data_IF_482293164699
#
_entry.id   IF_482293164699
#
_cell.length_a   1.000
_cell.length_b   1.000
_cell.length_c   1.000
_cell.angle_alpha   90.00
_cell.angle_beta   90.00
_cell.angle_gamma   90.00
#
_symmetry.space_group_name_H-M   'P 1'
#
loop_
_entity.id
_entity.type
_entity.pdbx_description
1 polymer ?
#
# COMPACT_ATOMS: atom_id res chain seq x y z
N UNK A 1 -6.11 47.20 16.55
CA UNK A 1 -5.41 45.99 16.73
C UNK A 1 -3.89 46.97 16.93
N UNK A 2 -3.62 47.33 18.39
CA UNK A 2 -2.49 48.33 18.21
C UNK A 2 -1.11 47.21 18.18
N UNK A 3 -0.72 47.37 17.28
CA UNK A 3 0.77 46.49 17.07
C UNK A 3 1.68 46.48 17.68
N UNK A 4 2.08 47.95 18.05
CA UNK A 4 3.43 48.31 19.42
C UNK A 4 4.51 48.77 18.40
N UNK A 5 3.97 48.54 16.68
CA UNK A 5 4.97 49.16 15.57
C UNK A 5 4.73 50.67 15.15
N UNK A 6 5.72 51.50 15.58
CA UNK A 6 5.92 52.91 14.71
C UNK A 6 4.97 53.04 13.87
N UNK A 7 4.21 54.12 13.18
CA UNK A 7 3.43 54.18 11.66
C UNK A 7 4.35 54.06 10.75
N UNK A 8 5.48 54.14 10.99
CA UNK A 8 6.41 54.11 9.47
C UNK A 8 6.48 53.13 9.49
N UNK A 9 7.24 51.68 10.45
CA UNK A 9 7.42 50.04 10.29
C UNK A 9 6.03 50.07 9.92
N UNK A 10 4.37 49.73 10.77
CA UNK A 10 3.66 49.61 10.22
C UNK A 10 3.21 49.85 8.66
N UNK A 11 3.94 51.08 8.08
CA UNK A 11 3.22 50.95 6.79
C UNK A 11 4.42 50.79 5.69
N UNK A 12 5.45 50.29 6.09
CA UNK A 12 6.86 49.48 5.36
C UNK A 12 6.24 48.25 4.96
N UNK A 13 5.50 47.83 6.23
CA UNK A 13 4.81 46.20 6.17
C UNK A 13 3.84 46.65 5.44
N UNK A 14 2.82 46.99 5.87
CA UNK A 14 1.57 47.57 4.65
C UNK A 14 2.00 47.39 2.94
N UNK A 15 3.20 47.98 2.86
CA UNK A 15 3.34 48.03 1.43
C UNK A 15 4.22 47.15 1.14
N UNK A 16 5.28 46.37 1.99
CA UNK A 16 5.80 45.50 1.71
C UNK A 16 4.51 44.15 0.76
N UNK A 17 3.74 44.27 1.96
CA UNK A 17 2.22 43.37 1.44
C UNK A 17 1.53 43.60 0.50
N UNK A 18 1.40 45.06 -0.02
CA UNK A 18 1.03 45.50 -0.77
C UNK A 18 1.25 45.15 -2.57
N UNK A 19 2.59 45.05 -2.33
CA UNK A 19 4.22 45.00 -3.60
C UNK A 19 3.89 42.96 -3.63
N UNK A 20 3.68 42.05 -2.58
CA UNK A 20 3.51 40.84 -2.96
C UNK A 20 2.59 40.62 -4.23
N UNK A 21 1.34 41.30 -4.67
CA UNK A 21 0.61 41.32 -5.28
C UNK A 21 0.74 41.75 -7.08
N UNK A 22 2.33 42.32 -7.08
CA UNK A 22 2.92 43.09 -8.57
C UNK A 22 4.15 42.54 -8.07
N UNK A 23 4.65 41.66 -8.83
CA UNK A 23 5.80 40.80 -9.84
C UNK A 23 7.30 40.81 -8.69
N UNK A 24 7.54 39.25 -8.96
CA UNK A 24 8.77 38.98 -8.06
C UNK A 24 10.30 39.30 -8.00
N UNK A 25 10.28 39.35 -8.87
CA UNK A 25 11.75 40.40 -9.11
C UNK A 25 12.07 41.59 -8.44
N UNK A 26 11.04 42.47 -8.47
CA UNK A 26 11.39 43.71 -7.30
C UNK A 26 11.42 43.36 -5.87
N UNK A 27 10.49 41.94 -5.74
CA UNK A 27 10.28 42.12 -4.09
C UNK A 27 11.60 41.83 -3.39
N UNK A 28 12.47 41.05 -3.86
CA UNK A 28 13.78 40.89 -2.91
C UNK A 28 14.59 41.57 -2.59
N UNK A 29 14.69 42.71 -3.56
CA UNK A 29 15.27 44.29 -3.54
C UNK A 29 14.49 44.85 -2.86
N UNK A 30 12.90 45.14 -2.65
CA UNK A 30 11.93 45.48 -1.32
C UNK A 30 12.22 45.16 -0.29
N UNK A 31 12.57 43.84 0.02
CA UNK A 31 12.50 42.98 1.64
C UNK A 31 13.90 43.08 1.79
N UNK A 32 15.03 43.43 1.01
CA UNK A 32 16.32 44.08 1.94
C UNK A 32 16.54 45.20 2.12
N UNK A 33 15.76 46.08 1.51
CA UNK A 33 15.73 47.37 1.35
C UNK A 33 14.29 47.84 2.66
N UNK A 34 13.46 46.84 2.88
CA UNK A 34 12.69 47.24 4.22
C UNK A 34 13.62 46.49 5.41
N UNK A 35 14.29 45.03 5.15
CA UNK A 35 14.92 44.78 6.34
C UNK A 35 16.33 45.44 6.65
N UNK A 36 16.50 46.61 5.99
CA UNK A 36 17.59 47.17 6.06
C UNK A 36 16.82 49.00 6.87
N UNK A 37 15.89 49.05 6.23
CA UNK A 37 15.08 50.18 6.96
C UNK A 37 14.31 50.10 8.01
N UNK A 38 13.90 48.81 8.88
CA UNK A 38 13.81 47.74 9.87
C UNK A 38 14.99 48.24 11.14
N UNK A 39 15.93 47.59 10.56
CA UNK A 39 17.25 47.76 11.38
C UNK A 39 17.79 48.90 11.57
N UNK A 40 17.07 50.14 10.76
CA UNK A 40 18.16 51.47 10.50
C UNK A 40 17.38 52.26 11.27
N UNK A 41 15.91 51.66 11.85
CA UNK A 41 14.90 52.82 12.56
C UNK A 41 15.31 52.95 13.81
N UNK A 42 15.03 54.12 13.81
CA UNK A 42 15.35 54.80 15.67
C UNK A 42 14.59 54.14 16.29
N UNK A 43 13.31 53.61 16.36
CA UNK A 43 12.37 53.00 17.56
C UNK A 43 13.21 51.82 17.32
N UNK A 44 14.17 51.06 16.65
CA UNK A 44 14.70 49.22 16.83
C UNK A 44 16.07 50.30 17.40
N UNK A 45 17.08 51.34 17.51
CA UNK A 45 17.93 51.89 18.10
C UNK A 45 18.03 52.37 19.18
N UNK A 46 16.82 52.88 19.70
CA UNK A 46 17.17 53.97 21.15
C UNK A 46 16.63 52.93 21.96
N UNK A 47 18.11 51.74 22.33
CA UNK A 47 17.89 51.06 23.50
C UNK A 47 18.83 50.18 24.13
N UNK A 48 20.22 50.45 24.30
CA UNK A 48 20.86 49.56 24.68
C UNK A 48 20.93 49.12 26.17
N UNK A 49 19.79 49.22 26.49
CA UNK A 49 19.53 48.51 28.09
C UNK A 49 18.13 47.45 27.65
N UNK A 50 17.60 46.94 25.99
CA UNK A 50 16.68 45.69 26.08
C UNK A 50 17.32 45.31 25.00
N UNK A 51 17.83 44.67 25.07
CA UNK A 51 18.83 43.28 24.28
C UNK A 51 16.74 42.43 23.67
N UNK A 52 16.24 42.35 24.83
CA UNK A 52 15.14 41.69 24.94
C UNK A 52 13.99 42.29 23.98
N UNK A 53 13.62 43.37 23.84
CA UNK A 53 12.97 44.32 23.42
C UNK A 53 13.16 44.10 21.80
N UNK A 54 14.42 44.22 21.56
CA UNK A 54 14.70 43.78 20.01
C UNK A 54 14.25 42.45 19.57
N UNK A 55 14.80 41.34 20.22
CA UNK A 55 14.18 39.92 20.16
C UNK A 55 12.69 39.78 20.16
N UNK A 56 12.37 40.59 20.77
CA UNK A 56 10.76 40.20 21.19
C UNK A 56 10.21 40.62 19.71
N UNK A 57 10.40 42.29 19.22
CA UNK A 57 10.26 42.97 17.71
C UNK A 57 10.11 42.26 16.75
N UNK A 58 11.55 41.58 16.58
CA UNK A 58 11.71 40.65 15.47
C UNK A 58 11.01 39.29 15.54
N UNK A 59 10.46 38.53 16.65
CA UNK A 59 10.06 37.46 16.52
C UNK A 59 8.97 37.88 16.20
N UNK A 60 8.19 39.01 16.62
CA UNK A 60 6.52 39.63 16.48
C UNK A 60 6.57 39.77 14.74
N UNK A 61 7.04 40.48 14.07
CA UNK A 61 7.30 40.59 12.82
C UNK A 61 7.58 39.12 12.08
N UNK A 62 8.40 38.61 12.44
CA UNK A 62 8.19 37.14 11.59
C UNK A 62 7.35 36.40 11.60
N UNK A 63 6.24 36.88 12.58
CA UNK A 63 5.15 35.76 13.08
C UNK A 63 4.04 36.55 11.86
N UNK A 64 3.95 37.51 12.32
CA UNK A 64 2.84 38.83 11.26
C UNK A 64 3.50 38.17 9.93
N UNK A 65 4.80 37.90 9.01
CA UNK A 65 4.82 37.49 8.21
C UNK A 65 4.47 36.33 7.52
N UNK A 66 4.61 34.95 8.32
CA UNK A 66 4.61 33.68 8.10
C UNK A 66 2.80 33.78 8.32
N UNK A 67 2.21 34.59 9.46
CA UNK A 67 0.73 34.27 8.96
C UNK A 67 -0.17 35.10 8.20
N UNK A 68 0.89 35.93 7.42
CA UNK A 68 0.26 36.57 5.84
C UNK A 68 0.26 35.69 5.13
N UNK A 69 1.48 34.49 4.95
CA UNK A 69 2.07 34.02 3.88
C UNK A 69 0.99 32.36 3.97
N UNK A 70 0.69 32.40 5.28
CA UNK A 70 -0.21 31.53 5.11
C UNK A 70 -1.88 31.53 4.78
N UNK A 71 -2.42 33.09 4.90
CA UNK A 71 -3.39 33.37 4.35
C UNK A 71 -3.72 33.65 2.75
N UNK A 72 -2.24 33.23 2.36
CA UNK A 72 -2.28 33.55 0.39
C UNK A 72 -2.90 31.94 -0.01
N UNK A 73 -3.88 32.19 -1.04
CA UNK A 73 -4.88 31.35 -1.84
C UNK A 73 -3.92 30.80 -2.77
N UNK A 74 -3.41 31.18 -3.55
CA UNK A 74 -2.78 30.85 -4.64
C UNK A 74 -1.28 30.07 -3.99
N UNK A 75 -0.79 29.49 -5.33
CA UNK A 75 0.47 28.86 -5.14
C UNK A 75 1.52 30.15 -4.30
N UNK A 76 2.77 29.68 -3.77
CA UNK A 76 3.44 30.62 -3.50
C UNK A 76 5.23 30.41 -4.69
N UNK A 77 5.29 31.78 -4.96
CA UNK A 77 6.46 32.10 -5.91
C UNK A 77 7.66 31.58 -4.77
N UNK A 78 8.64 31.27 -5.19
CA UNK A 78 10.38 30.79 -5.42
C UNK A 78 10.86 31.93 -3.91
N UNK A 79 10.61 32.69 -4.73
CA UNK A 79 11.64 34.08 -3.88
C UNK A 79 10.58 34.39 -2.40
N UNK A 80 9.28 33.83 -2.70
CA UNK A 80 8.86 33.73 -1.46
C UNK A 80 9.60 33.10 0.10
N UNK A 81 10.17 31.89 -0.68
CA UNK A 81 10.82 30.69 0.58
C UNK A 81 11.59 31.20 0.76
N UNK A 82 12.74 31.63 0.20
CA UNK A 82 14.23 32.28 0.87
C UNK A 82 13.50 32.54 2.19
N UNK A 83 12.62 33.77 2.98
CA UNK A 83 12.86 34.30 4.08
C UNK A 83 12.64 32.98 5.32
N UNK A 84 11.73 31.47 4.96
CA UNK A 84 11.59 30.16 5.56
C UNK A 84 12.86 29.64 5.89
N UNK A 85 13.86 29.77 5.40
CA UNK A 85 15.31 29.26 5.08
C UNK A 85 15.80 29.72 6.31
N UNK A 86 16.01 31.23 6.75
CA UNK A 86 16.75 32.01 7.47
C UNK A 86 15.91 31.88 8.69
N UNK A 87 14.52 31.75 8.51
CA UNK A 87 13.36 31.23 10.14
C UNK A 87 13.76 30.15 10.16
N UNK A 88 13.92 29.20 9.84
CA UNK A 88 14.22 27.72 10.10
C UNK A 88 15.43 27.76 10.75
N UNK A 89 16.36 28.28 10.73
CA UNK A 89 17.73 28.39 11.37
C UNK A 89 17.83 29.49 12.36
N UNK A 90 16.19 30.23 12.78
CA UNK A 90 16.91 31.42 13.76
C UNK A 90 17.39 30.79 15.21
N UNK A 91 17.72 31.27 16.00
CA UNK A 91 17.45 30.59 17.62
C UNK A 91 16.85 30.76 18.25
N UNK A 92 15.70 31.20 17.66
CA UNK A 92 14.43 31.67 18.99
C UNK A 92 13.43 30.61 18.38
N UNK A 93 13.21 30.08 19.15
CA UNK A 93 12.10 28.83 19.45
C UNK A 93 10.86 29.01 19.35
N UNK A 94 10.61 30.22 19.11
CA UNK A 94 8.79 30.36 18.99
C UNK A 94 8.85 30.40 17.49
N UNK A 95 9.84 31.29 16.91
CA UNK A 95 9.88 31.30 15.31
C UNK A 95 11.09 30.09 14.67
N UNK A 96 11.55 29.21 14.99
CA UNK A 96 11.57 27.68 14.42
C UNK A 96 10.16 26.84 14.63
N UNK A 97 9.37 27.50 15.32
CA UNK A 97 7.95 26.09 15.96
C UNK A 97 6.84 26.74 14.31
N UNK A 98 6.55 27.89 14.61
CA UNK A 98 5.80 28.88 13.79
C UNK A 98 6.14 28.85 12.56
N UNK A 99 7.52 28.54 12.03
CA UNK A 99 7.68 28.53 10.68
C UNK A 99 7.83 27.36 10.25
N UNK A 100 8.11 25.94 11.07
CA UNK A 100 8.23 24.91 10.48
C UNK A 100 6.89 24.34 10.60
N UNK A 101 5.75 24.84 11.47
CA UNK A 101 4.48 24.97 10.88
C UNK A 101 3.92 25.37 10.26
N UNK A 102 3.75 26.52 9.57
CA UNK A 102 3.51 27.32 8.09
C UNK A 102 4.07 26.74 7.50
N UNK A 103 5.39 25.99 6.85
CA UNK A 103 5.51 25.27 5.76
C UNK A 103 5.03 23.87 5.71
N UNK A 104 5.37 23.48 7.02
CA UNK A 104 4.00 21.87 6.87
C UNK A 104 2.85 22.24 6.38
N UNK A 105 2.17 23.47 6.59
CA UNK A 105 0.70 23.45 6.10
C UNK A 105 1.14 23.96 4.68
N UNK A 106 1.95 24.78 4.42
CA UNK A 106 1.85 24.94 2.89
C UNK A 106 2.29 23.83 2.04
N UNK A 107 3.11 23.10 2.31
CA UNK A 107 3.60 21.52 1.60
C UNK A 107 2.28 20.59 1.70
N UNK A 108 1.30 20.76 2.86
CA UNK A 108 0.39 20.24 3.00
C UNK A 108 -0.91 20.41 2.54
N UNK A 109 -1.10 21.75 1.92
CA UNK A 109 -1.85 22.30 1.10
C UNK A 109 -1.73 22.48 -0.34
N UNK A 110 -0.77 21.89 -1.37
CA UNK A 110 0.05 21.88 -2.40
C UNK A 110 0.31 23.22 -2.62
N UNK A 111 0.35 24.25 -1.86
CA UNK A 111 0.73 25.46 -2.38
C UNK A 111 2.43 25.67 -2.42
N UNK A 112 3.22 25.11 -2.27
CA UNK A 112 4.66 24.73 -2.49
C UNK A 112 4.91 23.42 -2.76
N UNK A 113 5.69 23.09 -4.03
CA UNK A 113 6.13 22.07 -4.09
C UNK A 113 7.74 21.49 -3.82
N UNK A 114 7.78 19.93 -3.88
CA UNK A 114 9.00 19.80 -3.39
C UNK A 114 10.05 20.10 -4.38
N UNK A 115 10.00 20.19 -5.60
CA UNK A 115 11.36 21.04 -6.31
C UNK A 115 11.61 22.48 -5.96
N UNK A 116 10.46 23.31 -5.35
CA UNK A 116 10.40 24.76 -4.81
C UNK A 116 11.89 24.39 -3.61
N UNK A 117 11.24 23.67 -2.54
CA UNK A 117 11.61 22.98 -1.66
C UNK A 117 13.15 22.73 -1.94
N UNK A 118 13.62 21.90 -2.86
CA UNK A 118 15.20 21.81 -2.86
C UNK A 118 15.99 22.94 -3.58
N UNK A 119 15.02 23.55 -4.73
CA UNK A 119 15.77 24.80 -5.16
C UNK A 119 16.25 26.00 -4.37
N UNK A 120 15.65 26.16 -3.06
CA UNK A 120 15.84 27.30 -1.84
C UNK A 120 16.78 26.53 -1.15
N UNK A 121 17.53 25.39 -0.97
CA UNK A 121 18.06 24.84 -0.20
C UNK A 121 17.39 24.48 1.16
N UNK A 122 16.30 24.72 1.02
CA UNK A 122 15.68 24.02 2.81
C UNK A 122 15.38 22.57 2.98
N UNK A 123 15.85 21.66 2.19
CA UNK A 123 15.91 20.47 2.75
C UNK A 123 16.69 20.48 3.99
N UNK A 124 18.01 20.67 3.95
CA UNK A 124 19.18 20.56 5.07
C UNK A 124 18.27 21.58 6.15
N UNK A 125 18.28 22.52 6.30
CA UNK A 125 17.94 23.13 7.41
C UNK A 125 16.46 22.61 7.71
N UNK A 126 15.21 21.53 7.23
CA UNK A 126 14.20 20.77 7.69
C UNK A 126 15.04 19.98 8.31
N UNK A 127 16.17 19.08 7.91
CA UNK A 127 16.86 17.73 8.84
C UNK A 127 17.13 18.12 9.93
N UNK A 128 18.37 19.06 9.97
CA UNK A 128 18.53 19.76 10.81
C UNK A 128 17.77 19.80 12.02
N UNK A 129 16.73 20.48 11.84
CA UNK A 129 15.40 20.59 13.13
C UNK A 129 14.47 19.29 13.44
N UNK A 130 14.74 18.33 12.48
CA UNK A 130 14.66 17.09 13.10
C UNK A 130 15.52 16.73 14.61
N UNK A 131 16.44 17.00 14.71
CA UNK A 131 17.51 17.10 16.12
C UNK A 131 17.36 18.09 17.01
N UNK A 132 16.28 18.91 16.92
CA UNK A 132 15.78 20.03 17.80
C UNK A 132 15.28 19.35 19.29
N UNK A 133 15.42 20.03 20.30
CA UNK A 133 15.02 19.41 21.89
C UNK A 133 13.95 19.56 21.63
N UNK A 134 13.21 20.42 20.64
CA UNK A 134 11.39 21.11 21.16
C UNK A 134 11.07 19.79 20.07
N UNK A 135 9.76 19.19 20.86
CA UNK A 135 8.59 18.03 20.17
C UNK A 135 8.17 18.60 19.26
N UNK A 136 7.90 20.05 19.49
CA UNK A 136 6.68 20.70 17.94
C UNK A 136 7.32 20.98 17.09
N UNK A 137 8.92 21.29 16.68
CA UNK A 137 9.37 21.51 15.91
C UNK A 137 9.82 20.19 15.40
N UNK A 138 10.21 18.96 16.17
CA UNK A 138 10.36 17.73 15.61
C UNK A 138 9.20 17.72 14.84
N UNK A 139 7.94 17.78 15.16
CA UNK A 139 6.64 17.37 14.44
C UNK A 139 6.68 17.73 13.38
N UNK A 140 7.11 18.94 13.45
CA UNK A 140 6.42 20.11 12.05
C UNK A 140 7.20 19.45 11.05
N UNK A 141 8.61 19.58 11.78
CA UNK A 141 9.97 19.34 10.28
C UNK A 141 9.56 17.88 10.06
N UNK A 142 9.43 17.07 10.66
CA UNK A 142 9.13 15.42 10.35
C UNK A 142 7.76 15.32 9.40
N UNK A 143 6.81 16.47 9.91
CA UNK A 143 5.76 16.53 8.54
C UNK A 143 6.26 17.00 7.67
N UNK A 144 6.67 18.15 7.36
CA UNK A 144 7.94 18.53 5.92
C UNK A 144 8.04 17.22 5.39
N UNK A 145 9.16 16.52 6.15
CA UNK A 145 9.71 16.00 5.62
C UNK A 145 8.96 14.80 4.78
N UNK A 146 8.53 13.94 5.72
CA UNK A 146 7.11 13.14 4.65
C UNK A 146 6.84 13.43 3.98
N UNK A 147 6.05 14.62 3.68
CA UNK A 147 5.26 15.20 2.73
C UNK A 147 6.60 15.44 1.37
N UNK A 148 7.43 16.00 1.81
CA UNK A 148 8.54 16.16 0.55
C UNK A 148 8.95 14.47 -0.02
N UNK A 149 9.77 13.67 0.61
CA UNK A 149 9.70 12.19 0.43
C UNK A 149 8.61 11.79 -0.11
N UNK A 150 7.15 12.23 -0.43
CA UNK A 150 6.25 11.63 -1.64
C UNK A 150 7.02 12.10 -3.28
N UNK A 151 7.86 13.06 -3.10
CA UNK A 151 8.66 13.59 -4.49
C UNK A 151 9.52 12.36 -4.71
N UNK A 152 10.19 11.70 -5.89
CA UNK A 152 11.22 10.95 -6.11
C UNK A 152 12.49 12.33 -6.34
N UNK A 153 12.49 13.01 -5.92
CA UNK A 153 13.42 13.76 -6.52
C UNK A 153 13.93 14.40 -4.87
N UNK A 154 12.67 14.62 -4.20
CA UNK A 154 12.98 14.90 -2.70
C UNK A 154 13.68 13.84 -1.79
N UNK A 155 12.88 12.25 -2.60
CA UNK A 155 13.99 11.08 -1.92
C UNK A 155 15.25 11.33 -1.78
N UNK A 156 16.08 11.42 -2.99
CA UNK A 156 17.34 11.63 -3.32
C UNK A 156 18.42 12.69 -2.60
N UNK A 157 17.39 13.88 -2.59
CA UNK A 157 18.27 14.82 -1.96
C UNK A 157 18.05 14.61 -0.69
N UNK A 158 16.55 14.13 0.00
CA UNK A 158 16.85 13.74 1.55
C UNK A 158 17.72 12.58 2.08
N UNK A 159 18.10 11.77 1.41
CA UNK A 159 18.80 10.73 1.61
C UNK A 159 20.29 11.33 1.25
N UNK A 160 20.64 12.02 0.18
CA UNK A 160 21.95 12.92 -0.15
C UNK A 160 22.39 13.69 1.17
N UNK A 161 21.92 14.05 1.80
CA UNK A 161 21.66 15.41 2.98
C UNK A 161 21.82 14.37 4.07
N UNK A 162 21.67 12.92 4.16
CA UNK A 162 21.94 12.19 5.53
C UNK A 162 20.53 12.02 6.30
N UNK A 163 19.33 12.44 5.75
CA UNK A 163 18.42 12.50 6.55
C UNK A 163 17.26 11.13 7.33
N UNK A 164 18.13 9.83 6.40
CA UNK A 164 17.90 8.71 7.23
C UNK A 164 18.15 8.64 8.37
N UNK A 165 19.27 8.33 8.98
CA UNK A 165 19.59 8.43 10.28
C UNK A 165 18.77 9.46 11.53
N UNK A 166 18.32 10.80 11.38
CA UNK A 166 17.49 11.24 12.52
C UNK A 166 16.24 10.72 12.22
N UNK A 167 15.46 10.32 10.86
CA UNK A 167 14.50 9.50 10.73
C UNK A 167 14.69 8.22 11.70
N UNK A 168 15.15 7.64 12.00
CA UNK A 168 15.31 6.30 12.58
C UNK A 168 15.24 6.69 13.75
N UNK A 169 16.11 7.34 14.16
CA UNK A 169 16.29 8.46 15.77
C UNK A 169 15.06 8.79 16.34
N UNK A 170 14.37 9.23 15.52
CA UNK A 170 12.91 9.85 15.90
C UNK A 170 11.49 8.77 15.18
N UNK A 171 11.90 7.78 14.77
CA UNK A 171 11.25 6.70 14.69
C UNK A 171 11.13 6.02 15.93
N UNK A 172 12.21 5.93 16.90
CA UNK A 172 11.62 5.41 18.77
C UNK A 172 11.36 6.46 19.23
N UNK A 173 11.22 7.64 18.78
CA UNK A 173 10.64 8.92 20.03
C UNK A 173 9.58 8.33 20.89
N UNK A 174 9.56 8.79 22.32
CA UNK A 174 8.31 8.43 23.10
C UNK A 174 6.95 9.95 22.29
N UNK A 175 7.17 10.85 22.06
CA UNK A 175 6.35 11.49 20.99
C UNK A 175 5.21 10.46 20.30
N UNK A 176 4.05 10.35 20.40
CA UNK A 176 3.32 9.95 19.14
C UNK A 176 3.15 10.34 18.14
N UNK A 177 3.06 11.91 17.97
CA UNK A 177 3.25 12.56 16.65
C UNK A 177 4.49 12.65 15.90
N UNK A 178 5.53 12.75 16.36
CA UNK A 178 6.95 13.02 15.78
C UNK A 178 7.54 11.50 15.41
N UNK A 179 7.00 10.35 16.45
CA UNK A 179 7.41 8.73 15.92
C UNK A 179 6.55 9.09 14.67
N UNK A 180 5.18 9.41 14.60
CA UNK A 180 4.26 8.73 13.43
C UNK A 180 4.74 9.47 11.79
N UNK A 181 5.07 11.19 11.82
CA UNK A 181 5.74 11.46 10.91
C UNK A 181 7.00 10.59 10.49
N UNK A 182 7.97 10.36 11.77
CA UNK A 182 9.24 9.75 11.18
C UNK A 182 9.21 9.07 10.58
N UNK A 183 7.92 7.82 11.21
CA UNK A 183 7.85 6.59 10.09
C UNK A 183 6.82 6.88 9.05
N UNK A 184 6.44 7.61 8.89
CA UNK A 184 5.80 7.81 7.62
C UNK A 184 6.88 8.54 6.24
N UNK A 185 7.55 9.24 6.60
CA UNK A 185 8.87 9.66 6.26
C UNK A 185 9.60 8.12 5.68
N UNK A 186 9.98 7.58 6.74
CA UNK A 186 10.69 6.29 6.25
C UNK A 186 9.94 5.25 5.13
N UNK A 187 8.47 5.03 5.56
CA UNK A 187 7.45 4.79 4.33
C UNK A 187 7.84 5.70 2.95
N UNK A 188 7.80 6.23 2.71
CA UNK A 188 8.06 6.99 1.40
C UNK A 188 9.17 6.99 0.89
N UNK A 189 10.22 6.98 2.08
CA UNK A 189 11.62 7.01 1.48
C UNK A 189 11.77 5.10 0.92
N UNK A 190 11.14 3.95 1.49
CA UNK A 190 11.10 2.88 0.61
C UNK A 190 10.32 2.74 -1.10
N UNK A 191 9.80 3.58 -1.42
CA UNK A 191 9.39 3.84 -2.73
C UNK A 191 10.15 4.03 -3.15
N UNK A 192 11.36 4.37 -3.53
CA UNK A 192 12.90 3.94 -4.35
C UNK A 192 13.54 2.93 -3.97
N UNK A 193 13.85 1.97 -4.73
CA UNK A 193 14.95 1.39 -4.34
C UNK A 193 16.04 2.06 -3.93
N UNK A 194 16.88 2.89 -4.58
CA UNK A 194 17.92 3.53 -4.30
C UNK A 194 18.21 3.60 -2.70
N UNK A 195 17.27 4.66 -2.42
CA UNK A 195 16.97 5.33 -0.80
C UNK A 195 16.50 4.04 -0.16
N UNK A 196 15.50 2.71 -0.43
CA UNK A 196 15.60 1.42 0.40
C UNK A 196 17.01 1.22 0.85
N UNK A 197 17.49 0.53 -0.62
CA UNK A 197 19.33 -0.17 0.13
C UNK A 197 19.68 0.54 1.44
N UNK A 198 19.67 1.99 0.77
CA UNK A 198 19.84 2.55 1.89
C UNK A 198 19.49 2.41 3.48
N UNK A 199 18.40 2.94 3.32
CA UNK A 199 17.24 2.56 4.58
C UNK A 199 17.77 1.11 5.62
N UNK A 200 17.44 -0.08 4.48
CA UNK A 200 17.98 -1.47 4.73
C UNK A 200 19.41 -1.47 5.52
N UNK A 201 20.35 -0.82 4.79
CA UNK A 201 21.46 -0.47 5.20
C UNK A 201 21.99 -0.12 6.73
N UNK A 202 21.29 0.95 7.01
CA UNK A 202 21.52 1.82 8.10
C UNK A 202 20.75 0.72 9.09
N UNK A 203 19.90 -0.26 9.33
CA UNK A 203 19.31 -0.78 10.65
C UNK A 203 17.41 -0.60 9.77
N UNK A 204 16.66 0.06 9.28
CA UNK A 204 15.41 0.24 9.38
C UNK A 204 14.69 -0.66 9.56
N UNK A 205 15.26 -2.16 9.16
CA UNK A 205 14.26 -3.30 9.34
C UNK A 205 14.19 -3.67 10.80
N UNK A 206 14.68 -3.91 11.71
CA UNK A 206 14.35 -4.28 12.80
C UNK A 206 13.85 -3.14 13.60
N UNK A 207 13.90 -1.64 13.28
CA UNK A 207 12.91 -0.66 13.86
C UNK A 207 11.62 -0.42 13.61
N UNK A 208 11.16 -0.90 11.93
CA UNK A 208 10.31 -1.04 11.84
C UNK A 208 9.37 -2.00 12.17
N UNK A 209 10.29 -3.57 12.39
CA UNK A 209 9.39 -4.85 12.98
C UNK A 209 8.92 -4.71 14.32
N UNK A 210 9.91 -3.64 14.84
CA UNK A 210 9.19 -3.05 16.24
C UNK A 210 7.87 -2.35 16.58
N UNK A 211 7.92 -1.46 15.76
CA UNK A 211 7.30 -0.64 15.18
C UNK A 211 5.85 -0.98 15.06
N UNK A 212 5.36 -2.72 14.58
CA UNK A 212 4.22 -3.14 14.44
C UNK A 212 3.68 -3.79 15.50
N UNK A 213 4.52 -3.19 16.62
CA UNK A 213 3.79 -3.92 18.22
C UNK A 213 3.66 -1.88 18.84
N UNK A 214 3.56 -0.63 18.18
CA UNK A 214 3.40 -0.02 18.16
C UNK A 214 1.61 0.44 18.98
N UNK A 215 1.31 1.03 19.97
CA UNK A 215 -0.40 1.58 20.07
C UNK A 215 -0.71 2.58 19.30
N UNK A 216 -0.16 3.02 18.33
CA UNK A 216 -0.55 3.95 17.70
C UNK A 216 -0.94 3.19 16.07
N UNK A 217 -2.57 3.31 16.11
CA UNK A 217 -1.99 2.25 14.24
C UNK A 217 -1.56 2.76 12.89
N UNK A 218 -1.66 4.35 13.30
CA UNK A 218 -0.94 4.63 12.29
C UNK A 218 0.52 4.11 11.75
N UNK A 219 1.46 4.57 13.06
CA UNK A 219 2.63 3.86 13.23
C UNK A 219 2.82 2.37 12.53
N UNK A 220 1.41 1.53 13.28
CA UNK A 220 1.58 0.24 12.88
C UNK A 220 1.46 -0.08 11.02
N UNK A 221 0.51 0.86 10.42
CA UNK A 221 0.36 0.96 9.33
C UNK A 221 1.49 0.81 8.42
N UNK A 222 2.37 2.02 8.65
CA UNK A 222 3.04 3.04 8.20
C UNK A 222 4.38 1.67 7.91
N UNK A 223 4.56 1.19 9.17
CA UNK A 223 6.06 0.19 9.37
C UNK A 223 5.51 -0.73 8.63
N UNK A 224 4.41 -1.22 8.47
CA UNK A 224 3.70 -2.85 7.72
C UNK A 224 3.94 -2.59 6.79
N UNK A 225 3.42 -1.07 5.92
CA UNK A 225 3.70 -0.71 4.42
C UNK A 225 5.18 -0.20 4.09
N UNK A 226 6.04 -0.16 4.92
CA UNK A 226 7.32 -0.17 4.60
C UNK A 226 8.39 -1.57 4.83
N UNK A 227 7.75 -2.54 5.31
CA UNK A 227 8.34 -3.59 5.27
C UNK A 227 7.87 -4.43 4.37
N UNK A 228 6.69 -4.08 3.75
CA UNK A 228 5.96 -4.88 2.50
C UNK A 228 6.43 -4.58 1.28
N UNK A 229 7.05 -2.90 1.25
CA UNK A 229 7.81 -2.46 -0.17
C UNK A 229 9.24 -3.61 0.30
N UNK A 230 10.08 -3.24 0.88
CA UNK A 230 11.09 -4.17 1.24
C UNK A 230 11.06 -5.42 1.05
N UNK A 231 9.97 -5.92 1.43
CA UNK A 231 9.86 -7.52 0.98
C UNK A 231 9.65 -7.98 -0.38
N UNK A 232 9.34 -6.83 -1.25
CA UNK A 232 9.35 -6.80 -2.78
C UNK A 232 10.49 -7.51 -3.29
N UNK A 233 11.58 -7.42 -2.63
CA UNK A 233 12.92 -7.29 -2.81
C UNK A 233 13.43 -8.34 -2.16
N UNK A 234 13.81 -9.84 -2.77
CA UNK A 234 14.02 -11.27 -2.48
C UNK A 234 15.49 -10.89 -1.27
N UNK A 235 16.25 -9.81 -1.79
CA UNK A 235 17.45 -10.10 -0.88
C UNK A 235 17.79 -9.29 0.13
N UNK A 236 16.51 -8.97 0.69
CA UNK A 236 16.30 -8.60 1.92
C UNK A 236 15.42 -9.53 3.03
N UNK A 237 14.80 -10.56 2.31
CA UNK A 237 14.16 -11.49 2.96
C UNK A 237 15.17 -12.49 4.25
N UNK A 238 16.66 -12.49 4.23
CA UNK A 238 17.29 -12.96 4.87
C UNK A 238 17.40 -12.07 6.31
N UNK A 239 17.52 -10.43 6.25
CA UNK A 239 17.66 -9.93 7.07
C UNK A 239 15.96 -9.85 7.89
N UNK A 240 14.99 -10.04 7.41
CA UNK A 240 14.00 -9.78 7.54
C UNK A 240 13.36 -10.75 8.77
N UNK A 241 13.68 -12.21 8.02
CA UNK A 241 13.51 -13.02 8.86
C UNK A 241 14.72 -13.58 10.35
N UNK A 242 15.78 -13.19 9.77
CA UNK A 242 16.55 -13.41 11.13
C UNK A 242 16.47 -12.58 12.27
N UNK A 243 15.52 -11.49 11.97
CA UNK A 243 14.80 -11.12 13.33
C UNK A 243 14.67 -11.47 14.41
N UNK A 244 15.45 -11.68 15.34
CA UNK A 244 15.28 -12.86 16.61
C UNK A 244 13.67 -13.75 16.61
N UNK A 245 13.90 -14.97 16.47
CA UNK A 245 13.00 -16.16 16.66
C UNK A 245 11.66 -15.76 16.20
N UNK A 246 11.53 -15.68 14.84
CA UNK A 246 10.48 -15.36 14.36
C UNK A 246 10.01 -14.08 14.29
N UNK A 247 10.36 -13.53 15.08
CA UNK A 247 9.52 -11.95 15.77
C UNK A 247 9.25 -11.27 14.80
N UNK A 248 9.72 -10.73 13.33
CA UNK A 248 8.73 -10.35 12.57
C UNK A 248 7.42 -11.20 12.32
N UNK A 249 7.48 -12.05 11.77
CA UNK A 249 6.30 -12.56 11.66
C UNK A 249 5.19 -12.99 12.86
N UNK A 250 5.40 -13.26 13.43
CA UNK A 250 4.88 -13.20 15.08
C UNK A 250 4.38 -11.66 15.21
N UNK A 251 4.63 -10.89 14.83
CA UNK A 251 3.98 -9.50 14.72
C UNK A 251 3.14 -9.11 13.34
N UNK A 252 3.74 -9.69 12.67
CA UNK A 252 2.45 -9.63 11.65
C UNK A 252 1.46 -10.26 11.38
N UNK A 253 1.16 -11.41 12.25
CA UNK A 253 -0.04 -12.67 12.67
C UNK A 253 -0.58 -11.90 13.80
N UNK A 254 0.07 -11.28 14.36
CA UNK A 254 -0.90 -10.06 15.70
C UNK A 254 -1.21 -9.00 15.09
N UNK A 255 -0.62 -8.68 13.88
CA UNK A 255 -1.13 -7.48 13.91
C UNK A 255 -2.23 -7.79 12.72
N UNK A 256 -2.23 -8.82 11.39
CA UNK A 256 -3.40 -9.21 10.95
C UNK A 256 -5.37 -9.89 11.82
N UNK A 257 -4.33 -9.93 13.24
CA UNK A 257 -5.74 -10.14 13.78
C UNK A 257 -6.04 -8.56 14.69
N UNK A 258 -6.05 -7.32 14.07
CA UNK A 258 -6.03 -6.12 14.52
C UNK A 258 -7.52 -5.78 14.01
N UNK A 259 -8.02 -4.90 15.28
CA UNK A 259 -9.34 -4.78 15.01
C UNK A 259 -9.50 -3.20 14.21
N UNK A 260 -8.58 -2.88 12.99
CA UNK A 260 -8.14 -1.71 12.44
C UNK A 260 -7.85 -2.61 11.18
N UNK A 261 -8.77 -2.71 10.44
CA UNK A 261 -8.90 -3.50 8.92
C UNK A 261 -7.85 -2.90 8.27
N UNK A 262 -7.67 -1.73 8.24
CA UNK A 262 -6.20 -1.29 7.02
C UNK A 262 -4.95 -2.04 7.68
N UNK A 263 -4.68 -2.18 9.22
CA UNK A 263 -3.76 -2.85 9.91
C UNK A 263 -3.81 -4.18 9.15
N UNK A 264 -4.95 -5.22 9.32
CA UNK A 264 -5.09 -6.17 9.30
C UNK A 264 -4.61 -6.69 7.76
N UNK A 265 -5.26 -5.89 7.10
CA UNK A 265 -5.73 -5.87 5.58
C UNK A 265 -3.44 -5.76 4.77
N UNK A 266 -3.21 -4.77 5.56
CA UNK A 266 -1.65 -4.79 5.30
C UNK A 266 -0.29 -5.51 5.76
N UNK A 267 -0.93 -6.43 6.84
CA UNK A 267 -0.44 -7.43 7.43
C UNK A 267 -0.63 -8.96 6.45
N UNK A 268 -1.91 -9.14 6.03
CA UNK A 268 -1.97 -10.08 5.09
C UNK A 268 -1.58 -9.68 3.86
N UNK A 269 -0.85 -8.62 3.09
CA UNK A 269 -0.37 -8.55 2.52
C UNK A 269 1.35 -8.36 1.95
N UNK A 270 1.48 -8.16 3.60
CA UNK A 270 3.05 -8.17 3.77
C UNK A 270 3.72 -9.87 4.34
N UNK A 271 2.68 -10.51 4.72
CA UNK A 271 2.62 -11.54 4.93
C UNK A 271 2.62 -12.88 3.10
N UNK A 272 1.95 -12.04 2.59
CA UNK A 272 1.63 -12.53 1.16
C UNK A 272 3.30 -12.35 0.23
N UNK A 273 3.77 -11.52 0.39
CA UNK A 273 5.25 -11.48 -0.31
C UNK A 273 6.17 -11.80 0.37
N UNK A 274 6.08 -11.98 1.37
CA UNK A 274 7.20 -12.69 2.30
C UNK A 274 6.87 -14.49 2.00
N UNK A 275 5.48 -14.80 1.83
CA UNK A 275 4.68 -16.38 1.66
C UNK A 275 5.69 -16.83 0.78
N UNK A 276 6.12 -15.90 -0.74
CA UNK A 276 6.69 -16.73 -1.59
C UNK A 276 8.36 -17.11 -1.70
N UNK A 277 9.09 -16.97 0.10
CA UNK A 277 9.97 -17.92 0.29
C UNK A 277 9.55 -18.94 0.97
N UNK A 278 9.91 -19.83 0.45
CA UNK A 278 10.02 -21.47 1.60
C UNK A 278 10.18 -21.39 3.03
N UNK A 279 11.17 -20.63 3.44
CA UNK A 279 11.81 -20.99 4.76
C UNK A 279 10.56 -20.17 5.65
N UNK A 280 10.24 -19.10 5.10
CA UNK A 280 9.12 -18.18 5.43
C UNK A 280 7.83 -19.24 5.74
N UNK A 281 7.23 -19.96 4.67
CA UNK A 281 6.24 -20.51 4.88
C UNK A 281 5.99 -21.32 5.74
N UNK A 282 7.48 -22.18 6.03
CA UNK A 282 7.52 -23.12 6.78
C UNK A 282 7.41 -22.50 8.40
N UNK A 283 8.06 -21.62 8.44
CA UNK A 283 7.86 -20.53 9.79
C UNK A 283 6.28 -20.11 10.23
N UNK A 284 5.77 -19.94 8.98
CA UNK A 284 4.30 -19.85 9.05
C UNK A 284 3.16 -20.80 9.08
N UNK A 285 3.73 -22.06 8.74
CA UNK A 285 2.99 -23.20 9.44
C UNK A 285 3.19 -23.19 11.23
N UNK A 286 4.56 -23.61 11.68
CA UNK A 286 4.58 -23.64 12.65
C UNK A 286 4.02 -22.56 13.58
N UNK A 287 3.64 -21.60 13.13
CA UNK A 287 2.71 -20.79 13.96
C UNK A 287 1.35 -20.47 13.76
N UNK A 288 1.19 -21.52 13.32
CA UNK A 288 -0.22 -21.79 13.22
C UNK A 288 -1.26 -20.72 12.43
N UNK A 289 -0.87 -20.14 11.23
CA UNK A 289 -1.67 -19.03 10.80
C UNK A 289 -2.32 -18.85 9.85
N UNK A 290 -2.93 -20.24 9.97
CA UNK A 290 -4.51 -21.19 9.14
C UNK A 290 -5.59 -20.49 9.58
N UNK A 291 -5.27 -20.42 10.92
CA UNK A 291 -6.67 -20.32 11.65
C UNK A 291 -7.35 -18.74 12.07
N UNK A 292 -6.01 -17.71 12.22
CA UNK A 292 -6.76 -16.81 11.96
C UNK A 292 -6.98 -16.21 10.59
N UNK A 293 -6.50 -16.28 9.51
CA UNK A 293 -6.50 -16.53 8.12
C UNK A 293 -8.15 -16.33 7.94
N UNK A 294 -8.71 -18.11 8.21
CA UNK A 294 -10.38 -18.30 8.19
C UNK A 294 -11.18 -17.40 8.28
N UNK A 295 -10.88 -16.35 9.76
CA UNK A 295 -11.53 -15.84 10.17
C UNK A 295 -11.72 -14.66 9.12
N UNK A 296 -10.60 -13.61 9.23
CA UNK A 296 -10.70 -12.83 7.90
C UNK A 296 -11.36 -12.99 6.63
N UNK A 297 -10.88 -14.29 6.03
CA UNK A 297 -11.55 -14.53 5.00
C UNK A 297 -13.27 -14.40 4.88
N UNK A 298 -13.92 -14.60 6.01
CA UNK A 298 -14.86 -14.51 6.70
C UNK A 298 -15.16 -12.98 6.59
N UNK A 299 -14.74 -12.28 6.52
CA UNK A 299 -14.54 -10.53 7.00
C UNK A 299 -15.86 -9.70 6.20
N UNK A 300 -16.89 -9.01 6.79
CA UNK A 300 -17.59 -8.62 5.99
C UNK A 300 -16.82 -7.29 5.22
N UNK A 301 -15.95 -7.02 5.34
CA UNK A 301 -14.88 -5.85 4.95
C UNK A 301 -14.30 -6.61 3.76
N UNK A 302 -14.35 -6.43 2.31
CA UNK A 302 -14.53 -7.08 0.91
C UNK A 302 -12.76 -6.46 1.02
N UNK A 303 -12.46 -5.29 0.77
CA UNK A 303 -10.59 -5.21 1.21
C UNK A 303 -10.06 -6.25 1.72
N UNK A 304 -10.28 -6.62 3.00
CA UNK A 304 -9.69 -7.57 4.35
C UNK A 304 -9.88 -8.98 3.15
N UNK A 305 -11.14 -9.29 2.80
CA UNK A 305 -11.62 -10.84 2.56
C UNK A 305 -10.58 -10.89 1.63
N UNK A 306 -10.22 -9.68 0.51
CA UNK A 306 -9.73 -10.41 -0.44
C UNK A 306 -8.29 -10.37 -0.17
N UNK A 307 -7.77 -9.34 0.26
CA UNK A 307 -6.50 -9.42 1.22
C UNK A 307 -5.77 -10.78 1.66
N UNK A 308 -7.46 -11.16 2.08
CA UNK A 308 -6.72 -12.72 2.92
C UNK A 308 -6.90 -14.00 2.38
N UNK A 309 -7.48 -14.08 1.42
CA UNK A 309 -8.22 -15.15 0.35
C UNK A 309 -6.43 -15.11 -0.95
N UNK A 310 -5.82 -13.87 -0.87
CA UNK A 310 -4.63 -13.56 -1.55
C UNK A 310 -3.49 -14.46 -1.02
N UNK A 311 -3.74 -14.25 0.46
CA UNK A 311 -2.91 -14.98 1.69
C UNK A 311 -2.81 -16.04 1.07
N UNK A 312 -4.40 -16.72 1.14
CA UNK A 312 -4.37 -18.26 1.19
C UNK A 312 -3.81 -19.15 0.28
N UNK A 313 -4.30 -17.89 -0.88
CA UNK A 313 -4.00 -18.51 -2.56
C UNK A 313 -2.78 -18.69 -2.22
N UNK A 314 -1.72 -17.76 -2.26
CA UNK A 314 -0.47 -17.73 -2.04
C UNK A 314 0.20 -19.20 -1.04
N UNK A 315 -0.16 -19.15 0.13
CA UNK A 315 0.20 -20.07 0.82
C UNK A 315 -0.02 -21.88 0.44
N UNK A 316 -1.57 -21.91 -0.51
CA UNK A 316 -1.87 -22.97 -1.01
C UNK A 316 -0.98 -23.48 -2.06
N UNK A 317 -0.26 -22.88 -2.47
CA UNK A 317 0.74 -23.41 -3.52
C UNK A 317 1.81 -24.26 -3.10
N UNK A 318 2.54 -24.12 -1.65
CA UNK A 318 2.74 -25.15 -1.46
C UNK A 318 2.81 -26.29 -0.63
N UNK A 319 3.17 -27.42 -0.76
CA UNK A 319 2.73 -29.11 -0.24
C UNK A 319 3.01 -28.82 1.31
N UNK A 320 3.64 -28.33 2.17
CA UNK A 320 3.42 -28.40 3.04
C UNK A 320 2.68 -27.38 4.12
N UNK A 321 2.16 -26.86 3.56
CA UNK A 321 1.08 -25.82 4.02
C UNK A 321 -0.94 -26.54 3.53
N UNK A 322 -0.67 -27.28 2.49
CA UNK A 322 -2.33 -27.89 1.87
C UNK A 322 -2.88 -28.74 3.04
N UNK A 323 -2.46 -29.45 3.73
CA UNK A 323 -2.47 -30.50 4.56
C UNK A 323 -3.09 -29.73 5.55
N UNK A 324 -2.27 -28.84 6.29
CA UNK A 324 -2.77 -27.60 7.71
C UNK A 324 -3.90 -27.03 7.56
N UNK A 325 -3.96 -26.61 5.81
CA UNK A 325 -5.12 -25.91 5.24
C UNK A 325 -6.83 -26.33 5.60
N UNK A 326 -6.46 -27.54 4.91
CA UNK A 326 -7.42 -28.42 4.91
C UNK A 326 -7.88 -29.36 6.27
N UNK A 327 -7.16 -29.42 6.91
CA UNK A 327 -7.10 -29.72 8.66
C UNK A 327 -7.98 -28.63 9.42
N UNK A 328 -7.52 -27.09 8.99
CA UNK A 328 -8.57 -26.14 10.01
C UNK A 328 -9.83 -26.33 9.35
N UNK A 329 -9.97 -26.93 8.25
CA UNK A 329 -11.21 -26.71 6.87
C UNK A 329 -11.73 -25.35 6.72
N UNK A 330 -10.48 -25.70 5.60
CA UNK A 330 -10.16 -23.81 4.60
C UNK A 330 -11.98 -24.14 3.89
N UNK A 331 -11.90 -25.33 3.01
CA UNK A 331 -12.79 -25.64 2.35
C UNK A 331 -14.07 -25.64 2.68
N UNK A 332 -14.37 -25.48 3.92
CA UNK A 332 -15.64 -25.45 4.00
C UNK A 332 -16.52 -23.89 4.00
N UNK A 333 -15.39 -22.79 4.33
CA UNK A 333 -15.12 -21.57 4.20
C UNK A 333 -14.97 -21.10 3.15
N UNK A 334 -14.78 -21.47 1.98
CA UNK A 334 -14.40 -21.61 0.49
C UNK A 334 -15.95 -22.10 -0.18
N UNK A 335 -16.51 -23.15 0.46
CA UNK A 335 -17.85 -23.78 -0.37
C UNK A 335 -18.59 -22.50 0.47
N UNK A 336 -18.69 -21.87 1.41
CA UNK A 336 -19.65 -20.67 1.86
C UNK A 336 -19.61 -19.29 1.00
N UNK A 337 -18.09 -19.10 0.58
CA UNK A 337 -18.00 -17.97 -0.33
C UNK A 337 -18.73 -18.25 -1.59
N UNK A 338 -18.10 -19.25 -2.17
CA UNK A 338 -18.65 -19.69 -3.25
C UNK A 338 -20.01 -19.51 -3.89
N UNK A 339 -21.35 -20.15 -2.09
CA UNK A 339 -22.17 -20.07 -2.57
C UNK A 339 -23.01 -18.31 -2.29
N UNK A 340 -22.03 -17.48 -1.64
CA UNK A 340 -22.87 -16.53 -0.94
C UNK A 340 -22.78 -15.52 -2.02
N UNK A 341 -24.00 -14.60 -2.44
CA UNK A 341 -24.19 -13.74 -3.21
C UNK A 341 -23.34 -12.45 -3.61
N UNK A 342 -22.24 -12.30 -2.60
CA UNK A 342 -20.91 -11.28 -2.59
C UNK A 342 -19.41 -11.42 -2.70
N UNK A 343 -19.49 -12.54 -3.15
CA UNK A 343 -18.13 -12.75 -4.24
C UNK A 343 -17.69 -12.02 -5.20
N UNK A 344 -16.50 -10.76 -4.57
CA UNK A 344 -15.93 -10.47 -6.05
C UNK A 344 -15.12 -10.88 -6.76
N UNK A 345 -14.87 -10.56 -7.90
CA UNK A 345 -14.21 -11.65 -9.27
C UNK A 345 -12.59 -11.99 -8.93
N UNK A 346 -12.52 -11.05 -8.05
CA UNK A 346 -10.70 -10.90 -6.86
C UNK A 346 -11.12 -12.51 -6.11
N UNK A 347 -12.12 -12.81 -5.51
CA UNK A 347 -12.17 -13.56 -4.74
C UNK A 347 -12.54 -14.65 -5.10
N UNK A 348 -13.16 -15.21 -6.06
CA UNK A 348 -13.64 -16.36 -6.94
C UNK A 348 -12.46 -16.91 -7.39
N UNK A 349 -11.15 -15.64 -8.14
CA UNK A 349 -10.03 -16.07 -8.66
C UNK A 349 -9.40 -16.64 -7.79
N UNK A 350 -8.88 -15.68 -6.92
CA UNK A 350 -8.04 -16.93 -5.69
C UNK A 350 -8.78 -18.28 -5.36
N UNK A 351 -9.61 -18.33 -5.15
CA UNK A 351 -10.63 -19.51 -4.03
C UNK A 351 -10.16 -20.62 -5.49
N UNK A 352 -10.57 -20.22 -6.74
CA UNK A 352 -9.97 -21.46 -7.98
C UNK A 352 -8.66 -21.63 -7.86
N UNK A 353 -8.09 -20.91 -7.82
CA UNK A 353 -6.16 -21.43 -7.55
C UNK A 353 -6.13 -21.80 -6.11
N UNK A 354 -6.96 -21.40 -5.33
CA UNK A 354 -6.83 -22.40 -3.75
C UNK A 354 -7.13 -23.81 -4.12
N UNK A 355 -8.67 -23.90 -4.66
CA UNK A 355 -9.35 -25.15 -4.55
C UNK A 355 -8.11 -26.14 -5.44
N UNK A 356 -7.73 -25.90 -7.05
CA UNK A 356 -6.70 -26.27 -8.12
C UNK A 356 -5.85 -27.09 -6.89
N UNK A 357 -4.70 -25.85 -5.81
CA UNK A 357 -3.78 -26.34 -5.19
C UNK A 357 -3.55 -27.30 -4.27
N UNK A 358 -5.26 -27.12 -3.27
CA UNK A 358 -5.40 -28.33 -2.37
C UNK A 358 -5.95 -29.75 -3.17
N UNK A 359 -5.98 -29.61 -4.77
CA UNK A 359 -6.91 -30.80 -5.06
C UNK A 359 -5.51 -31.84 -5.23
N UNK A 360 -4.35 -32.07 -4.86
CA UNK A 360 -3.13 -32.16 -4.68
C UNK A 360 -3.03 -33.06 -3.67
N UNK A 361 -3.73 -32.43 -2.79
CA UNK A 361 -3.15 -32.57 -1.21
C UNK A 361 -3.48 -33.87 -0.59
N UNK A 362 -4.58 -34.69 -0.57
CA UNK A 362 -4.83 -35.93 -0.31
C UNK A 362 -6.22 -36.87 -0.67
N UNK A 363 -6.01 -37.63 -1.61
CA UNK A 363 -7.38 -38.67 -2.06
C UNK A 363 -8.29 -39.10 -1.17
N UNK A 364 -8.29 -39.16 -0.04
CA UNK A 364 -9.70 -39.37 0.74
C UNK A 364 -10.22 -38.14 1.27
N UNK A 365 -9.53 -36.84 1.29
CA UNK A 365 -9.91 -35.83 1.86
C UNK A 365 -10.61 -35.00 0.45
N UNK A 366 -9.73 -35.76 -0.55
CA UNK A 366 -10.68 -34.71 -1.74
C UNK A 366 -12.02 -35.17 -2.51
N UNK A 367 -12.54 -36.24 -2.28
CA UNK A 367 -13.88 -36.52 -2.39
C UNK A 367 -15.20 -35.97 -1.81
N UNK A 368 -13.97 -35.03 -0.50
CA UNK A 368 -15.84 -34.47 0.32
C UNK A 368 -15.57 -33.16 -0.09
N UNK A 369 -14.64 -33.16 -0.43
CA UNK A 369 -13.91 -31.31 -0.93
C UNK A 369 -14.64 -30.81 -1.98
N UNK A 370 -14.54 -31.92 -3.21
CA UNK A 370 -15.03 -31.88 -4.71
C UNK A 370 -16.51 -31.28 -4.20
N UNK A 371 -17.45 -32.56 -3.85
CA UNK A 371 -18.80 -32.81 -3.72
C UNK A 371 -19.21 -31.08 -3.24
N UNK A 372 -18.62 -30.35 -2.27
CA UNK A 372 -19.10 -28.91 -1.57
C UNK A 372 -18.70 -28.23 -2.41
N UNK A 373 -17.48 -27.73 -3.00
CA UNK A 373 -16.72 -26.72 -4.12
C UNK A 373 -17.52 -26.88 -5.92
N UNK A 374 -17.70 -28.37 -5.81
CA UNK A 374 -18.39 -27.96 -7.14
C UNK A 374 -19.62 -27.42 -7.36
N UNK A 375 -20.57 -27.80 -6.44
CA UNK A 375 -21.54 -26.77 -6.77
C UNK A 375 -21.62 -25.73 -6.60
N UNK A 376 -20.43 -24.99 -5.79
CA UNK A 376 -20.67 -23.71 -5.69
C UNK A 376 -19.69 -23.15 -7.17
N UNK A 377 -18.81 -23.70 -7.69
CA UNK A 377 -17.87 -23.29 -8.52
C UNK A 377 -19.15 -23.14 -9.66
N UNK A 378 -19.93 -24.52 -9.88
CA UNK A 378 -21.23 -24.81 -10.85
C UNK A 378 -22.29 -23.36 -10.68
N UNK A 379 -22.60 -23.18 -9.80
CA UNK A 379 -23.52 -21.84 -9.42
C UNK A 379 -22.94 -20.06 -9.71
N UNK A 380 -21.82 -19.90 -9.66
CA UNK A 380 -20.81 -18.89 -9.63
C UNK A 380 -20.40 -18.75 -11.27
N UNK A 381 -20.15 -19.93 -12.05
CA UNK A 381 -20.36 -19.91 -13.56
C UNK A 381 -21.68 -19.41 -14.17
N UNK A 382 -22.83 -19.77 -13.45
CA UNK A 382 -24.07 -19.24 -13.52
C UNK A 382 -24.59 -18.01 -13.76
N UNK A 383 -24.14 -17.39 -12.68
CA UNK A 383 -24.31 -16.04 -11.62
C UNK A 383 -23.94 -15.01 -13.59
N UNK A 384 -24.69 -13.70 -12.99
CA UNK A 384 -24.30 -13.14 -14.27
C UNK A 384 -23.47 -11.90 -13.81
N UNK A 385 -22.96 -11.74 -12.72
CA UNK A 385 -22.10 -11.24 -12.26
C UNK A 385 -20.69 -11.47 -12.31
N UNK A 386 -20.79 -12.50 -13.20
CA UNK A 386 -18.61 -12.53 -13.77
C UNK A 386 -18.50 -12.72 -14.53
N UNK A 387 -16.82 -11.71 -14.92
CA UNK A 387 -16.20 -11.30 -15.58
C UNK A 387 -16.02 -12.49 -16.72
N UNK A 388 -15.90 -12.39 -17.86
CA UNK A 388 -15.19 -13.08 -18.85
C UNK A 388 -13.90 -14.09 -18.58
N UNK A 389 -12.71 -13.41 -17.96
CA UNK A 389 -11.75 -13.81 -17.19
C UNK A 389 -11.99 -14.75 -15.86
N UNK A 390 -13.41 -14.30 -14.95
CA UNK A 390 -13.86 -14.79 -13.92
C UNK A 390 -14.18 -16.21 -14.22
N UNK A 391 -15.07 -15.99 -15.31
CA UNK A 391 -15.65 -17.44 -15.87
C UNK A 391 -14.50 -18.43 -16.62
N UNK A 392 -13.82 -18.02 -17.38
CA UNK A 392 -12.32 -18.76 -17.74
C UNK A 392 -11.79 -19.66 -16.86
N UNK A 393 -11.47 -18.45 -15.79
CA UNK A 393 -10.61 -19.31 -14.38
C UNK A 393 -11.40 -20.23 -13.82
N UNK A 394 -13.16 -20.27 -13.87
CA UNK A 394 -13.69 -21.61 -12.96
C UNK A 394 -13.82 -22.72 -13.83
N UNK A 395 -13.87 -22.35 -15.41
CA UNK A 395 -14.09 -23.66 -15.97
C UNK A 395 -12.54 -24.43 -16.22
N UNK A 396 -11.61 -23.42 -16.02
CA UNK A 396 -10.27 -24.04 -16.03
C UNK A 396 -10.55 -24.93 -14.72
N UNK A 397 -10.93 -23.84 -13.49
CA UNK A 397 -10.94 -25.70 -12.68
C UNK A 397 -11.49 -26.23 -12.76
N UNK A 398 -12.82 -26.27 -13.17
CA UNK A 398 -13.19 -27.34 -13.67
C UNK A 398 -12.94 -28.39 -14.25
N UNK A 399 -12.26 -27.72 -15.58
CA UNK A 399 -11.12 -29.04 -16.24
C UNK A 399 -10.17 -29.72 -15.59
N UNK A 400 -9.72 -29.16 -14.50
CA UNK A 400 -8.20 -29.68 -13.58
C UNK A 400 -9.24 -30.74 -13.39
N UNK A 401 -10.16 -30.48 -12.43
CA UNK A 401 -11.08 -31.75 -11.39
C UNK A 401 -11.90 -32.32 -12.31
N UNK A 402 -12.07 -32.17 -13.60
CA UNK A 402 -12.39 -33.66 -14.28
C UNK A 402 -11.53 -34.77 -15.05
N UNK A 403 -9.96 -33.98 -14.51
CA UNK A 403 -9.07 -35.38 -14.81
C UNK A 403 -9.08 -36.61 -14.01
N UNK A 404 -9.53 -36.07 -12.53
CA UNK A 404 -10.08 -36.96 -11.58
C UNK A 404 -11.08 -38.05 -11.62
N UNK A 405 -11.06 -39.29 -11.64
CA UNK A 405 -11.98 -40.39 -12.40
C UNK A 405 -13.07 -40.24 -10.90
N UNK A 406 -12.87 -39.95 -9.82
CA UNK A 406 -14.12 -39.81 -8.90
C UNK A 406 -14.70 -38.50 -8.82
N UNK A 407 -13.99 -37.19 -9.19
CA UNK A 407 -14.88 -36.05 -9.70
C UNK A 407 -15.47 -36.18 -10.57
N UNK A 408 -15.81 -37.24 -11.72
CA UNK A 408 -16.37 -37.33 -12.77
C UNK A 408 -17.83 -38.05 -12.56
N UNK A 409 -17.84 -38.75 -11.71
CA UNK A 409 -19.02 -39.32 -11.24
C UNK A 409 -19.89 -38.10 -10.17
N UNK A 410 -18.89 -37.49 -9.76
CA UNK A 410 -19.89 -36.13 -8.95
C UNK A 410 -20.57 -35.25 -9.94
N UNK A 411 -20.12 -35.42 -10.79
CA UNK A 411 -20.76 -34.35 -11.71
C UNK A 411 -21.57 -34.75 -12.46
N UNK A 412 -22.04 -35.92 -12.75
CA UNK A 412 -23.11 -36.14 -13.18
C UNK A 412 -24.36 -35.56 -13.28
N UNK A 413 -24.95 -35.50 -11.58
CA UNK A 413 -26.10 -34.54 -11.56
C UNK A 413 -25.72 -33.36 -11.90
N UNK A 414 -24.87 -32.92 -12.76
CA UNK A 414 -24.69 -31.34 -13.48
C UNK A 414 -24.05 -31.37 -15.10
N UNK A 415 -24.16 -32.77 -15.77
CA UNK A 415 -23.90 -32.88 -16.80
C UNK A 415 -24.57 -31.42 -17.83
N UNK A 416 -26.10 -31.23 -17.89
CA UNK A 416 -26.76 -30.60 -18.19
C UNK A 416 -26.39 -29.22 -18.25
N UNK A 417 -25.84 -28.75 -17.54
CA UNK A 417 -24.86 -27.25 -16.89
C UNK A 417 -23.53 -27.05 -17.85
N UNK A 418 -22.82 -28.53 -17.48
CA UNK A 418 -21.78 -28.41 -17.96
C UNK A 418 -21.95 -28.61 -19.53
N UNK A 419 -22.64 -29.13 -19.74
CA UNK A 419 -23.16 -29.12 -21.69
C UNK A 419 -22.94 -27.82 -22.46
N UNK A 420 -23.97 -26.91 -21.51
CA UNK A 420 -24.37 -25.72 -21.76
C UNK A 420 -22.96 -24.93 -22.11
N UNK A 421 -22.28 -24.55 -20.99
CA UNK A 421 -21.46 -24.09 -20.81
C UNK A 421 -20.06 -24.45 -22.34
N UNK A 422 -19.97 -25.73 -22.54
CA UNK A 422 -19.77 -26.32 -23.63
C UNK A 422 -20.21 -25.49 -24.79
N UNK A 423 -21.24 -25.61 -24.68
CA UNK A 423 -21.42 -25.42 -26.25
C UNK A 423 -21.80 -23.77 -26.36
N UNK A 424 -21.20 -23.10 -25.25
CA UNK A 424 -20.89 -21.52 -25.87
C UNK A 424 -20.00 -21.63 -25.91
N UNK A 425 -18.76 -21.93 -24.89
CA UNK A 425 -17.63 -21.75 -25.54
C UNK A 425 -17.23 -22.04 -26.54
N UNK A 426 -17.65 -23.28 -27.36
CA UNK A 426 -17.19 -23.59 -28.96
C UNK A 426 -17.86 -22.87 -29.75
N UNK A 427 -18.54 -22.00 -29.62
CA UNK A 427 -19.02 -20.38 -30.00
C UNK A 427 -18.21 -19.77 -30.38
N UNK A 428 -17.80 -19.23 -28.67
CA UNK A 428 -16.70 -18.25 -28.42
C UNK A 428 -15.74 -17.82 -29.69
N UNK A 429 -15.20 -16.51 -30.06
CA UNK A 429 -14.35 -16.58 -31.33
C UNK A 429 -12.90 -16.36 -30.19
N UNK A 430 -12.91 -16.42 -29.47
CA UNK A 430 -11.55 -17.11 -28.52
C UNK A 430 -10.91 -18.42 -28.41
N UNK A 431 -9.76 -18.40 -28.86
CA UNK A 431 -9.44 -19.68 -28.72
C UNK A 431 -9.43 -20.40 -27.45
N UNK A 432 -8.90 -19.45 -26.39
CA UNK A 432 -9.09 -19.87 -25.03
C UNK A 432 -9.97 -21.23 -24.46
N UNK A 433 -11.11 -20.47 -25.20
CA UNK A 433 -12.32 -21.34 -24.40
C UNK A 433 -12.59 -21.98 -24.99
N UNK A 434 -12.38 -21.98 -26.38
CA UNK A 434 -12.95 -23.31 -27.71
C UNK A 434 -12.12 -24.42 -26.65
N UNK A 435 -10.71 -24.08 -26.90
CA UNK A 435 -9.56 -25.46 -26.58
C UNK A 435 -9.51 -25.95 -25.15
N UNK A 436 -10.51 -25.14 -24.05
CA UNK A 436 -10.73 -25.42 -23.08
C UNK A 436 -12.14 -26.40 -22.99
N UNK A 437 -13.04 -26.09 -24.01
CA UNK A 437 -13.91 -26.82 -23.88
C UNK A 437 -14.04 -28.26 -24.87
N UNK A 438 -13.17 -28.19 -25.69
CA UNK A 438 -12.70 -29.41 -26.16
C UNK A 438 -12.29 -29.78 -25.35
N UNK A 439 -11.07 -30.03 -24.91
CA UNK A 439 -10.13 -30.18 -23.27
C UNK A 439 -11.30 -31.25 -22.43
N UNK A 440 -11.88 -30.30 -22.42
CA UNK A 440 -12.92 -30.54 -20.91
C UNK A 440 -14.07 -31.94 -21.20
N UNK A 441 -14.98 -31.54 -22.31
CA UNK A 441 -15.43 -32.64 -24.02
C UNK A 441 -14.03 -34.20 -23.92
N UNK A 442 -13.11 -33.87 -24.02
CA UNK A 442 -12.58 -35.24 -23.94
C UNK A 442 -12.47 -36.37 -22.52
N UNK A 443 -12.07 -35.30 -21.82
CA UNK A 443 -12.59 -35.92 -20.13
C UNK A 443 -13.37 -36.59 -20.13
N UNK A 444 -14.54 -35.99 -20.25
CA UNK A 444 -15.77 -36.32 -19.92
C UNK A 444 -16.39 -37.08 -20.89
N UNK A 445 -15.97 -37.33 -21.77
CA UNK A 445 -16.62 -38.52 -23.11
C UNK A 445 -15.96 -40.16 -22.65
N UNK A 446 -15.08 -39.68 -21.22
CA UNK A 446 -14.48 -41.23 -20.79
C UNK A 446 -16.10 -41.47 -20.53
N UNK A 447 -17.47 -40.79 -19.24
CA UNK A 447 -18.07 -41.55 -18.59
C UNK A 447 -18.50 -41.60 -19.83
N UNK A 448 -19.87 -42.86 -19.43
CA UNK A 448 -20.49 -43.77 -20.18
C UNK A 448 -22.17 -42.41 -20.45
N UNK A 449 -22.31 -42.22 -19.08
CA UNK A 449 -23.68 -41.65 -18.60
C UNK A 449 -23.54 -40.62 -19.56
N UNK A 450 -22.70 -39.69 -19.35
CA UNK A 450 -21.94 -38.51 -20.32
C UNK A 450 -22.28 -38.67 -21.80
N UNK A 451 -21.59 -39.55 -22.62
CA UNK A 451 -22.10 -39.84 -23.74
C UNK A 451 -23.50 -40.31 -23.88
N UNK A 452 -24.70 -40.28 -22.96
CA UNK A 452 -26.06 -40.45 -23.56
C UNK A 452 -26.40 -38.91 -23.27
N UNK A 453 -25.64 -38.35 -22.53
CA UNK A 453 -26.40 -36.56 -22.32
C UNK A 453 -25.93 -35.73 -23.93
N UNK A 454 -24.75 -36.56 -23.97
CA UNK A 454 -24.24 -35.39 -25.63
C UNK A 454 -25.40 -35.80 -26.56
N UNK A 455 -25.96 -34.03 -27.05
CA UNK A 455 -26.80 -34.04 -28.01
C UNK A 455 -26.60 -34.21 -29.84
N UNK A 456 -26.95 -34.62 -30.38
CA UNK A 456 -26.89 -34.28 -32.16
C UNK A 456 -26.31 -32.16 -32.34
N UNK A 457 -26.61 -32.00 -30.96
CA UNK A 457 -26.17 -30.38 -31.63
C UNK A 457 -25.01 -29.97 -31.13
N UNK A 458 -24.43 -31.28 -30.41
CA UNK A 458 -22.66 -30.44 -29.84
C UNK A 458 -21.84 -31.35 -30.58
N UNK A 459 -22.57 -32.61 -31.76
CA UNK A 459 -21.58 -32.82 -32.78
C UNK A 459 -21.91 -32.16 -34.07
N UNK A 460 -22.93 -31.23 -33.93
CA UNK A 460 -22.89 -30.12 -35.44
C UNK A 460 -22.10 -28.95 -34.42
N UNK A 461 -21.93 -28.50 -33.82
CA UNK A 461 -21.63 -27.32 -32.73
C UNK A 461 -19.45 -27.79 -33.34
N UNK A 462 -19.00 -28.50 -32.70
CA UNK A 462 -18.07 -29.34 -32.81
C UNK A 462 -17.63 -29.38 -34.67
N UNK A 463 -18.60 -29.71 -35.31
CA UNK A 463 -17.76 -29.68 -36.56
C UNK A 463 -17.60 -27.69 -37.48
N UNK A 464 -18.31 -27.29 -36.60
CA UNK A 464 -18.65 -25.61 -36.64
C UNK A 464 -17.32 -25.01 -36.53
N UNK A 465 -16.42 -25.77 -35.65
CA UNK A 465 -15.33 -25.08 -34.82
C UNK A 465 -14.43 -24.96 -35.77
N UNK A 466 -14.08 -23.46 -36.09
CA UNK A 466 -12.58 -23.21 -37.23
C UNK A 466 -11.04 -23.67 -36.30
N UNK A 467 -10.46 -24.24 -36.40
CA UNK A 467 -9.30 -24.43 -35.91
C UNK A 467 -8.34 -23.50 -36.33
N UNK A 468 -7.98 -22.93 -35.33
CA UNK A 468 -7.41 -21.25 -35.74
C UNK A 468 -6.08 -21.95 -34.88
N UNK A 469 -5.66 -22.26 -34.57
CA UNK A 469 -4.05 -22.65 -33.73
C UNK A 469 -3.73 -24.55 -34.13
N UNK A 470 -2.96 -25.41 -33.94
CA UNK A 470 -2.39 -26.90 -34.69
C UNK A 470 -3.11 -27.26 -32.87
N UNK A 471 -2.91 -26.45 -32.04
CA UNK A 471 -3.03 -26.96 -30.93
C UNK A 471 -4.95 -27.29 -30.71
N UNK A 472 -5.86 -26.48 -31.22
CA UNK A 472 -7.50 -26.77 -31.79
C UNK A 472 -7.49 -27.41 -32.43
N UNK A 473 -6.52 -27.88 -33.82
CA UNK A 473 -6.52 -29.02 -34.66
C UNK A 473 -6.66 -30.53 -33.98
N UNK A 474 -5.27 -30.82 -32.97
CA UNK A 474 -5.25 -31.72 -32.49
C UNK A 474 -5.84 -32.05 -31.30
N UNK A 475 -6.67 -31.49 -30.49
CA UNK A 475 -7.74 -31.66 -30.08
C UNK A 475 -9.04 -32.17 -30.64
N UNK A 476 -9.58 -31.41 -31.89
CA UNK A 476 -10.62 -31.86 -32.33
C UNK A 476 -10.55 -33.35 -33.02
N UNK A 477 -8.89 -33.80 -33.40
CA UNK A 477 -8.81 -34.94 -33.99
C UNK A 477 -9.22 -36.04 -33.07
N UNK A 478 -8.85 -35.86 -31.36
CA UNK A 478 -8.88 -36.58 -30.30
C UNK A 478 -10.62 -36.93 -29.98
N UNK A 479 -11.80 -35.93 -30.43
CA UNK A 479 -13.10 -36.23 -30.06
C UNK A 479 -13.61 -36.97 -31.40
#
# INVERSE_FOLDING_TARGET
MDTGLCKKCAQLLKNLVASLNQLAAGFVKKMKECMTALSNCSCLRKNKSSATYSVQQERQAACALLDHLDTVESPLHVALLEPYRTLLLSSDLEVQRKTSLSLANLLFKNKVSAEQIIETGMVLPLLERLQSWDPTVQRNSGQCVALLASSDSSREAILSMGGVIPLLVLAKSYDPLVQQNAVWALLNLTLSEGTMKVLCREGAIPVLALLLQSSNYKVQFYSCSALSNIAMFPEHHPKMLGIGDSFLLKSLLTLMSSSVEKNATQACRCLRILSGNVGTLEQLMHLDCALPLKKLICSPSLPLAEAAIRLLSELSTHELSRTSLVNVGMLHVIEQLLLGDKSSPIIIEHIVVTIINLSSACEEQQAVMYRKCLTGLLQALVSSVTSEETVLCITSCLHHLISYDNVIKLLKPHYATILEYILLYLKNQEVRFQQLAIETLCNLKKDQDFSVVMSSSLEEQLKMVHAQTERTRLLLQKI
#
